data_IF_537547846952
#
_entry.id   IF_537547846952
#
_cell.length_a   1.000
_cell.length_b   1.000
_cell.length_c   1.000
_cell.angle_alpha   90.00
_cell.angle_beta   90.00
_cell.angle_gamma   90.00
#
_symmetry.space_group_name_H-M   'P 1'
#
loop_
_entity.id
_entity.type
_entity.pdbx_description
1 polymer ?
#
# COMPACT_ATOMS: atom_id res chain seq x y z
N UNK A 1 12.88 18.47 -4.73
CA UNK A 1 11.37 18.29 -4.36
C UNK A 1 11.89 16.55 -3.68
N UNK A 2 12.22 15.75 -4.58
CA UNK A 2 12.29 14.28 -4.48
C UNK A 2 13.26 14.25 -3.28
N UNK A 3 14.58 15.24 -3.21
CA UNK A 3 15.61 15.10 -2.34
C UNK A 3 15.25 15.54 -0.92
N UNK A 4 14.58 16.37 -0.88
CA UNK A 4 13.83 16.93 0.29
C UNK A 4 12.27 16.18 0.81
N UNK A 5 11.98 15.38 0.18
CA UNK A 5 10.43 13.97 0.29
C UNK A 5 11.57 13.15 1.26
N UNK A 6 12.97 12.61 0.62
CA UNK A 6 13.72 11.72 1.29
C UNK A 6 14.55 11.88 2.18
N UNK A 7 14.67 13.31 2.74
CA UNK A 7 15.91 14.32 3.54
C UNK A 7 15.80 12.80 5.15
N UNK A 8 16.51 12.30 5.10
CA UNK A 8 17.15 11.73 6.29
C UNK A 8 16.83 10.51 6.42
N UNK A 9 15.99 10.08 5.10
CA UNK A 9 15.87 8.78 4.81
C UNK A 9 16.53 7.68 4.02
N UNK A 10 16.53 6.01 4.00
CA UNK A 10 17.69 5.14 3.29
C UNK A 10 16.78 4.78 2.33
N UNK A 11 15.23 4.45 2.45
CA UNK A 11 14.45 3.77 1.89
C UNK A 11 13.40 4.63 2.00
N UNK A 12 12.48 3.68 0.79
CA UNK A 12 10.52 3.56 0.75
C UNK A 12 10.20 2.29 0.01
N UNK A 13 9.20 2.20 0.88
CA UNK A 13 8.31 0.62 0.59
C UNK A 13 6.79 0.87 0.18
N UNK A 14 6.56 0.19 -1.00
CA UNK A 14 5.01 0.36 -1.13
C UNK A 14 4.52 1.85 -1.45
N UNK A 15 3.57 2.21 -1.93
CA UNK A 15 2.82 3.48 -2.87
C UNK A 15 3.37 4.84 -1.58
N UNK A 16 3.39 5.42 -1.83
CA UNK A 16 3.39 6.16 -3.19
C UNK A 16 4.92 5.48 -4.07
N UNK A 17 6.18 5.26 -3.42
CA UNK A 17 7.41 4.81 -3.46
C UNK A 17 7.54 3.81 -4.86
N UNK A 18 6.48 3.05 -4.62
CA UNK A 18 6.91 1.77 -5.71
C UNK A 18 6.32 2.26 -6.96
N UNK A 19 5.20 3.45 -7.26
CA UNK A 19 4.37 3.80 -8.38
C UNK A 19 5.49 4.90 -8.99
N UNK A 20 6.55 5.71 -8.09
CA UNK A 20 7.72 6.72 -8.82
C UNK A 20 9.06 5.76 -8.97
N UNK A 21 8.79 4.46 -8.81
CA UNK A 21 9.96 4.14 -8.83
C UNK A 21 11.48 4.58 -9.90
N UNK A 22 10.55 5.14 -11.18
CA UNK A 22 11.16 5.38 -12.03
C UNK A 22 12.30 6.59 -12.15
N UNK A 23 11.07 7.57 -11.78
CA UNK A 23 12.08 8.64 -11.34
C UNK A 23 13.19 8.65 -10.06
N UNK A 24 12.38 7.66 -9.18
CA UNK A 24 13.32 7.53 -8.06
C UNK A 24 14.56 6.56 -8.05
N UNK A 25 14.80 5.86 -9.16
CA UNK A 25 15.91 5.28 -9.80
C UNK A 25 16.87 6.26 -10.68
N UNK A 26 16.51 7.16 -11.41
CA UNK A 26 17.15 8.29 -12.15
C UNK A 26 17.79 9.44 -10.89
N UNK A 27 17.13 9.61 -10.08
CA UNK A 27 17.68 10.42 -9.15
C UNK A 27 18.68 9.87 -8.16
N UNK A 28 18.57 8.45 -7.55
CA UNK A 28 19.44 7.63 -6.85
C UNK A 28 20.17 6.57 -7.79
N UNK A 29 21.35 6.82 -8.61
CA UNK A 29 21.16 5.92 -9.54
C UNK A 29 22.07 4.52 -8.98
N UNK A 30 22.41 4.76 -7.58
CA UNK A 30 23.02 3.70 -6.76
C UNK A 30 21.99 3.10 -6.37
N UNK A 31 20.90 3.29 -5.93
CA UNK A 31 19.41 2.63 -5.57
C UNK A 31 19.45 1.13 -5.60
N UNK A 32 19.46 0.54 -5.01
CA UNK A 32 19.13 -1.05 -5.31
C UNK A 32 17.74 -1.19 -5.05
N UNK A 33 16.81 -1.56 -5.95
CA UNK A 33 15.45 -2.17 -6.44
C UNK A 33 14.74 -3.46 -6.41
N UNK A 34 14.42 -3.52 -4.49
CA UNK A 34 13.39 -5.32 -4.78
C UNK A 34 11.75 -5.35 -5.09
N UNK A 35 11.81 -5.95 -5.83
CA UNK A 35 10.33 -6.25 -6.57
C UNK A 35 10.02 -7.38 -5.90
N UNK A 36 9.32 -7.44 -5.07
CA UNK A 36 8.69 -8.44 -4.38
C UNK A 36 7.49 -9.38 -4.97
N UNK A 37 7.44 -10.66 -5.70
CA UNK A 37 6.93 -11.21 -6.39
C UNK A 37 6.29 -12.07 -5.73
N UNK A 38 4.85 -12.39 -6.10
CA UNK A 38 4.20 -13.70 -5.56
C UNK A 38 3.13 -14.60 -6.74
N UNK A 39 2.35 -15.66 -6.33
CA UNK A 39 2.02 -16.08 -7.13
C UNK A 39 0.67 -15.16 -7.39
N UNK A 40 0.37 -15.50 -9.11
CA UNK A 40 -0.82 -13.77 -9.20
C UNK A 40 -1.81 -14.10 -8.51
N UNK A 41 -2.79 -15.78 -8.50
CA UNK A 41 -4.09 -15.87 -7.98
C UNK A 41 -3.95 -15.81 -6.33
N UNK A 42 -2.85 -15.79 -5.80
CA UNK A 42 -2.78 -15.52 -4.65
C UNK A 42 -2.74 -13.91 -4.13
N UNK A 43 -1.66 -13.42 -5.18
CA UNK A 43 -1.63 -12.12 -4.87
C UNK A 43 -3.10 -11.22 -5.63
N UNK A 44 -4.08 -11.67 -6.03
CA UNK A 44 -5.25 -10.87 -6.53
C UNK A 44 -6.20 -11.06 -5.74
N UNK A 45 -5.99 -12.22 -5.40
CA UNK A 45 -7.05 -12.51 -3.55
C UNK A 45 -6.94 -11.95 -2.66
N UNK A 46 -5.33 -11.70 -2.31
CA UNK A 46 -4.70 -10.50 -1.21
C UNK A 46 -5.43 -9.73 -1.39
N UNK A 47 -5.25 -8.63 -2.58
CA UNK A 47 -5.52 -7.52 -2.96
C UNK A 47 -7.03 -6.90 -3.08
N UNK A 48 -7.94 -8.07 -3.61
CA UNK A 48 -9.01 -8.04 -3.24
C UNK A 48 -9.85 -7.64 -1.96
N UNK A 49 -8.97 -8.40 -1.13
CA UNK A 49 -9.51 -9.05 -0.05
C UNK A 49 -9.21 -7.75 1.10
N UNK A 50 -8.25 -6.69 0.44
CA UNK A 50 -8.07 -5.83 1.26
C UNK A 50 -7.90 -4.44 0.58
N UNK A 51 -6.62 -3.93 0.00
CA UNK A 51 -6.57 -2.73 -0.95
C UNK A 51 -7.82 -2.16 -1.24
N UNK A 52 -8.43 -3.11 -2.29
CA UNK A 52 -9.28 -3.20 -3.36
C UNK A 52 -10.57 -2.94 -2.58
N UNK A 53 -10.98 -3.69 -1.39
CA UNK A 53 -11.78 -3.50 -0.64
C UNK A 53 -12.10 -2.12 0.01
N UNK A 54 -11.28 -1.92 0.25
CA UNK A 54 -10.97 0.12 1.29
C UNK A 54 -12.18 0.79 -0.04
N UNK A 55 -11.84 1.01 -1.32
CA UNK A 55 -12.35 1.44 -2.32
C UNK A 55 -13.38 0.85 -3.08
N UNK A 56 -13.84 -0.28 -2.94
CA UNK A 56 -14.48 -0.93 -4.01
C UNK A 56 -15.23 -2.10 -3.36
N UNK A 57 -16.17 -2.43 -4.19
CA UNK A 57 -17.21 -3.41 -4.06
C UNK A 57 -18.20 -2.98 -2.86
N UNK A 58 -19.07 -3.53 -2.00
CA UNK A 58 -20.02 -3.72 -0.96
C UNK A 58 -19.38 -4.06 0.02
N UNK A 59 -18.68 -3.73 0.79
CA UNK A 59 -17.94 -4.32 2.25
C UNK A 59 -18.06 -3.51 3.07
N UNK A 60 -18.41 -4.11 4.87
CA UNK A 60 -17.91 -3.13 6.14
C UNK A 60 -16.79 -2.30 5.65
N UNK A 61 -15.61 -2.82 5.32
CA UNK A 61 -14.37 -2.10 5.49
C UNK A 61 -14.55 -0.80 4.43
N UNK A 62 -15.36 -0.71 3.23
CA UNK A 62 -15.79 0.11 2.13
C UNK A 62 -16.59 1.61 3.23
N UNK A 63 -17.59 1.05 3.63
CA UNK A 63 -18.12 1.64 4.72
C UNK A 63 -17.75 2.66 5.36
N UNK A 64 -17.07 1.89 6.36
CA UNK A 64 -16.27 2.77 7.85
C UNK A 64 -15.01 3.89 6.88
N UNK A 65 -14.14 2.71 5.90
CA UNK A 65 -13.58 3.90 4.87
C UNK A 65 -13.81 4.91 4.61
N UNK A 66 -14.98 5.15 3.75
CA UNK A 66 -16.11 5.97 3.24
C UNK A 66 -16.64 7.48 4.29
N UNK A 67 -16.73 6.59 5.98
CA UNK A 67 -17.34 7.43 7.16
C UNK A 67 -16.36 8.13 6.94
N UNK A 68 -14.98 7.37 7.54
CA UNK A 68 -13.99 8.10 8.35
C UNK A 68 -13.03 8.97 7.19
N UNK A 69 -13.31 8.98 5.98
CA UNK A 69 -13.12 10.36 4.96
C UNK A 69 -14.32 11.26 4.71
N UNK A 70 -14.82 11.42 5.51
CA UNK A 70 -15.86 12.23 5.58
C UNK A 70 -15.66 13.55 7.05
N UNK A 71 -14.95 12.64 7.95
CA UNK A 71 -14.69 13.47 9.16
C UNK A 71 -13.05 13.81 9.54
N UNK A 72 -12.47 12.78 8.39
CA UNK A 72 -10.86 13.01 8.53
C UNK A 72 -9.99 13.38 7.33
N UNK A 73 -10.04 14.76 7.10
CA UNK A 73 -9.62 14.75 5.89
C UNK A 73 -8.06 14.32 5.59
N UNK A 74 -7.18 14.25 6.39
CA UNK A 74 -6.50 13.32 6.18
C UNK A 74 -5.93 12.08 5.43
N UNK A 75 -7.36 11.19 6.12
CA UNK A 75 -7.69 10.18 5.26
C UNK A 75 -8.41 10.51 4.22
N UNK A 76 -9.81 11.30 3.84
CA UNK A 76 -9.73 11.74 2.56
C UNK A 76 -8.48 12.26 1.51
N UNK A 77 -7.43 12.79 2.02
CA UNK A 77 -6.76 13.19 1.28
C UNK A 77 -5.46 11.86 0.86
N UNK A 78 -5.56 10.60 1.68
CA UNK A 78 -4.92 9.59 1.41
C UNK A 78 -5.66 8.81 0.17
N UNK A 79 -6.82 8.80 0.67
CA UNK A 79 -7.27 8.10 -0.35
C UNK A 79 -7.57 8.87 -1.56
N UNK A 80 -7.39 10.04 -1.78
CA UNK A 80 -7.34 10.47 -3.32
C UNK A 80 -6.18 10.15 -4.03
N UNK A 81 -5.03 10.31 -2.96
CA UNK A 81 -4.05 9.87 -3.84
C UNK A 81 -4.21 8.43 -4.08
N UNK A 82 -3.92 7.27 -3.41
CA UNK A 82 -4.00 6.19 -4.02
C UNK A 82 -5.24 5.89 -5.01
N UNK A 83 -6.36 6.59 -4.82
CA UNK A 83 -7.76 6.60 -6.66
C UNK A 83 -6.42 7.03 -7.77
N UNK A 84 -5.62 8.31 -7.61
CA UNK A 84 -5.14 8.84 -8.49
C UNK A 84 -3.76 7.77 -9.17
N UNK A 85 -3.12 7.15 -8.21
CA UNK A 85 -1.85 6.36 -8.39
C UNK A 85 -2.33 4.71 -8.89
N UNK A 86 -3.85 4.05 -8.11
CA UNK A 86 -3.82 2.74 -8.30
C UNK A 86 -5.18 2.52 -9.44
N UNK A 87 -6.17 3.28 -9.41
CA UNK A 87 -7.45 3.05 -9.66
C UNK A 87 -7.66 4.03 -11.02
N UNK A 88 -7.64 5.25 -11.19
CA UNK A 88 -7.79 6.18 -12.18
C UNK A 88 -6.75 6.64 -12.69
N UNK A 89 -7.01 7.38 -14.15
CA UNK A 89 -6.10 8.10 -14.41
C UNK A 89 -4.89 7.43 -15.50
N UNK A 90 -3.60 7.30 -15.20
CA UNK A 90 -2.34 6.78 -15.04
C UNK A 90 -1.95 5.63 -14.19
N UNK A 91 -3.08 5.35 -13.13
CA UNK A 91 -2.95 4.29 -12.06
C UNK A 91 -2.58 3.17 -12.61
N UNK A 92 -2.12 2.23 -11.89
CA UNK A 92 -1.56 1.24 -11.78
C UNK A 92 -2.51 0.33 -12.67
N UNK A 93 -3.87 0.45 -12.11
CA UNK A 93 -4.76 -0.65 -12.35
C UNK A 93 -5.94 0.00 -13.41
N UNK A 94 -6.01 0.96 -13.54
CA UNK A 94 -6.82 2.23 -14.20
C UNK A 94 -7.40 1.55 -15.38
N UNK A 95 -6.56 0.87 -16.25
CA UNK A 95 -6.93 0.60 -16.97
C UNK A 95 -8.34 -1.19 -16.81
N UNK A 96 -8.67 -1.30 -15.45
CA UNK A 96 -9.80 -2.52 -15.54
C UNK A 96 -9.38 -3.48 -13.62
N UNK A 97 -9.94 -2.89 -13.09
CA UNK A 97 -9.52 -3.84 -11.93
C UNK A 97 -11.23 -4.65 -11.11
N UNK A 98 -12.14 -4.73 -12.04
CA UNK A 98 -13.29 -5.33 -11.25
C UNK A 98 -13.29 -6.54 -11.72
N UNK A 99 -12.47 -7.30 -12.54
CA UNK A 99 -12.38 -8.69 -12.85
C UNK A 99 -10.85 -9.08 -12.18
N UNK A 100 -10.96 -10.31 -11.87
CA UNK A 100 -9.65 -11.11 -11.10
C UNK A 100 -8.01 -10.92 -12.24
N UNK A 101 -8.55 -11.08 -13.57
CA UNK A 101 -7.96 -11.33 -14.64
C UNK A 101 -7.51 -9.67 -14.90
N UNK A 102 -7.80 -8.94 -14.95
CA UNK A 102 -7.90 -7.73 -14.64
C UNK A 102 -6.71 -7.24 -14.14
N UNK A 103 -6.77 -7.07 -13.01
CA UNK A 103 -5.89 -7.03 -11.75
C UNK A 103 -4.75 -7.83 -11.85
N UNK A 104 -4.55 -9.40 -12.51
CA UNK A 104 -3.53 -9.75 -12.85
C UNK A 104 -2.69 -9.35 -13.79
N UNK A 105 -2.95 -9.15 -14.59
CA UNK A 105 -2.50 -8.28 -16.22
C UNK A 105 -2.21 -7.44 -15.41
N UNK A 106 -2.50 -6.52 -15.05
CA UNK A 106 -1.65 -5.51 -14.60
C UNK A 106 -0.44 -5.11 -13.87
N UNK A 107 -0.89 -6.21 -12.58
CA UNK A 107 0.67 -6.78 -11.88
C UNK A 107 1.69 -7.10 -12.69
N UNK A 108 1.14 -7.91 -13.14
CA UNK A 108 2.50 -8.88 -14.42
C UNK A 108 2.73 -7.38 -15.10
N UNK A 109 1.80 -6.87 -15.58
CA UNK A 109 2.93 -5.82 -16.70
C UNK A 109 3.85 -4.52 -16.00
N UNK A 110 3.04 -4.62 -14.80
CA UNK A 110 3.82 -3.98 -13.81
C UNK A 110 5.26 -4.70 -13.28
N UNK A 111 5.27 -5.70 -13.01
CA UNK A 111 6.34 -7.20 -12.64
C UNK A 111 7.45 -6.75 -14.06
N UNK A 112 6.96 -6.79 -15.54
CA UNK A 112 7.60 -6.98 -16.59
C UNK A 112 8.22 -5.77 -16.95
N UNK A 113 7.99 -4.23 -16.46
CA UNK A 113 7.86 -3.35 -17.14
C UNK A 113 8.88 -2.79 -15.84
N UNK A 114 9.29 -3.04 -14.36
CA UNK A 114 10.02 -2.87 -13.70
C UNK A 114 11.52 -4.14 -13.96
N UNK A 115 11.52 -5.45 -14.36
CA UNK A 115 12.15 -6.20 -14.80
C UNK A 115 13.01 -5.49 -15.97
N UNK A 116 12.12 -4.74 -16.73
CA UNK A 116 13.17 -4.15 -18.03
C UNK A 116 13.52 -2.85 -17.82
N UNK A 117 12.96 -1.78 -17.17
CA UNK A 117 13.57 -0.51 -16.49
C UNK A 117 14.65 -0.30 -15.81
N UNK A 118 14.99 -1.41 -14.91
CA UNK A 118 15.57 -1.34 -13.75
C UNK A 118 16.55 -2.47 -14.07
N UNK A 119 18.43 -1.61 -13.88
CA UNK A 119 19.58 -2.42 -14.62
C UNK A 119 19.90 -3.89 -13.37
N UNK A 120 20.06 -4.48 -14.36
CA UNK A 120 19.95 -6.21 -13.38
C UNK A 120 20.81 -6.01 -12.41
N UNK A 121 21.58 -5.51 -12.60
CA UNK A 121 22.86 -5.26 -11.45
C UNK A 121 22.52 -4.61 -10.09
N UNK A 122 21.25 -3.81 -10.42
CA UNK A 122 20.49 -2.73 -8.94
C UNK A 122 19.05 -3.47 -8.94
N UNK A 123 18.48 -4.87 -9.69
CA UNK A 123 17.08 -5.05 -9.32
C UNK A 123 17.14 -6.95 -8.67
N UNK A 124 16.91 -6.48 -7.44
CA UNK A 124 16.04 -8.36 -6.75
C UNK A 124 15.12 -8.01 -7.18
N UNK A 125 14.89 -9.46 -7.94
CA UNK A 125 13.33 -10.00 -7.99
C UNK A 125 13.34 -11.08 -7.05
N UNK A 126 12.21 -11.14 -5.74
CA UNK A 126 12.69 -11.82 -4.47
C UNK A 126 11.41 -12.49 -4.51
N UNK A 127 10.84 -13.60 -3.99
CA UNK A 127 9.97 -13.98 -3.33
C UNK A 127 9.84 -13.90 -1.67
N UNK A 128 8.82 -14.01 -1.03
CA UNK A 128 8.73 -13.73 0.78
C UNK A 128 9.53 -15.80 1.53
N UNK A 129 9.12 -16.50 0.37
CA UNK A 129 9.52 -17.83 0.37
C UNK A 129 11.14 -18.11 0.38
N UNK A 130 11.56 -17.15 -0.08
CA UNK A 130 13.10 -17.07 -0.27
C UNK A 130 13.93 -16.73 0.68
N UNK A 131 13.20 -16.25 1.93
CA UNK A 131 13.82 -16.07 3.36
C UNK A 131 14.51 -15.01 3.35
N UNK A 132 15.57 -14.63 4.53
CA UNK A 132 16.28 -13.67 4.26
C UNK A 132 17.85 -14.16 2.93
N UNK A 133 18.18 -15.45 3.24
CA UNK A 133 19.52 -15.42 1.66
C UNK A 133 19.64 -14.40 0.78
N UNK A 134 18.61 -14.51 -0.49
CA UNK A 134 18.92 -13.66 -1.44
C UNK A 134 18.79 -12.22 -0.65
N UNK A 135 17.70 -11.68 -0.40
CA UNK A 135 17.59 -10.17 0.41
C UNK A 135 18.99 -9.87 1.07
N UNK A 136 19.83 -10.71 1.80
CA UNK A 136 20.45 -9.96 2.31
C UNK A 136 21.86 -10.10 1.60
N UNK A 137 21.82 -11.14 0.89
CA UNK A 137 23.17 -11.37 -0.37
C UNK A 137 22.74 -9.86 -0.85
N UNK A 138 22.08 -9.84 -1.45
CA UNK A 138 21.22 -8.63 -2.26
C UNK A 138 21.98 -7.05 -2.09
N UNK A 139 21.56 -6.91 -0.72
CA UNK A 139 21.43 -6.02 0.33
C UNK A 139 23.14 -5.89 0.53
N UNK A 140 23.63 -6.50 0.90
CA UNK A 140 25.14 -6.73 1.32
C UNK A 140 25.42 -6.56 2.74
N UNK A 141 24.07 -7.45 3.32
CA UNK A 141 23.83 -7.35 5.26
C UNK A 141 24.19 -8.90 5.84
N UNK A 142 24.47 -8.73 6.63
CA UNK A 142 24.28 -10.37 7.52
C UNK A 142 23.16 -11.10 7.84
N UNK A 143 23.03 -12.60 7.19
CA UNK A 143 21.75 -12.78 7.78
C UNK A 143 21.62 -13.10 9.01
N UNK A 144 20.11 -12.39 9.72
CA UNK A 144 20.30 -12.54 10.91
C UNK A 144 19.47 -13.90 11.29
N UNK A 145 20.26 -13.79 13.14
CA UNK A 145 19.75 -15.28 13.63
C UNK A 145 17.93 -15.72 13.75
N UNK A 146 17.31 -14.60 13.17
CA UNK A 146 15.96 -15.35 13.83
C UNK A 146 15.24 -15.42 11.89
N UNK A 147 13.77 -16.40 12.48
CA UNK A 147 13.18 -16.71 11.31
C UNK A 147 12.43 -15.74 10.57
N UNK A 148 12.69 -15.77 9.27
CA UNK A 148 11.76 -14.74 8.16
C UNK A 148 10.44 -14.42 9.18
N UNK A 149 10.22 -13.65 8.97
CA UNK A 149 9.13 -12.51 10.00
C UNK A 149 7.52 -12.98 9.03
N UNK A 150 6.30 -13.34 9.71
CA UNK A 150 5.41 -13.57 8.74
C UNK A 150 4.74 -12.90 9.67
N UNK A 151 3.94 -11.58 8.81
CA UNK A 151 3.43 -10.32 9.62
C UNK A 151 2.62 -9.89 8.48
N UNK A 152 2.02 -8.93 8.52
CA UNK A 152 0.67 -8.30 7.97
C UNK A 152 -0.11 -8.77 7.12
N UNK A 153 -0.87 -10.01 7.90
CA UNK A 153 -1.56 -10.71 6.96
C UNK A 153 -2.99 -9.88 7.07
N UNK A 154 -4.18 -10.71 6.21
CA UNK A 154 -5.27 -10.13 6.40
C UNK A 154 -6.14 -9.55 7.35
N UNK A 155 -6.16 -10.13 8.45
CA UNK A 155 -7.21 -9.65 9.69
C UNK A 155 -6.17 -8.20 9.88
N UNK A 156 -4.61 -8.46 10.23
CA UNK A 156 -4.32 -6.89 10.52
C UNK A 156 -4.29 -5.89 9.94
N UNK A 157 -4.22 -6.12 8.59
CA UNK A 157 -4.72 -4.80 7.92
C UNK A 157 -6.41 -4.48 7.56
N UNK A 158 -7.30 -5.63 8.05
CA UNK A 158 -8.47 -4.90 8.21
C UNK A 158 -8.52 -4.09 9.92
N UNK A 159 -8.46 -4.92 10.86
CA UNK A 159 -8.36 -4.57 12.04
C UNK A 159 -7.89 -3.03 12.16
N UNK A 160 -6.67 -2.85 11.40
CA UNK A 160 -5.97 -1.22 11.52
C UNK A 160 -7.04 -0.28 10.43
N UNK A 161 -7.95 -0.94 9.32
CA UNK A 161 -9.03 0.41 9.05
C UNK A 161 -10.05 0.36 9.89
N UNK A 162 -10.59 -0.76 10.53
CA UNK A 162 -11.39 -1.03 11.23
C UNK A 162 -11.08 -0.03 12.51
N UNK A 163 -10.09 -0.03 13.33
CA UNK A 163 -9.73 0.82 14.20
C UNK A 163 -9.52 2.61 14.09
N UNK A 164 -8.65 2.61 13.11
CA UNK A 164 -8.58 4.21 12.27
C UNK A 164 -9.81 4.64 12.55
N UNK A 165 -10.54 4.07 11.43
CA UNK A 165 -12.23 4.42 10.90
C UNK A 165 -12.75 4.88 12.60
N UNK A 166 -12.90 4.15 13.30
CA UNK A 166 -13.41 4.00 14.50
C UNK A 166 -13.31 4.82 15.63
N UNK A 167 -12.10 5.32 15.43
CA UNK A 167 -11.21 6.39 16.25
C UNK A 167 -11.35 7.91 15.88
N UNK A 168 -11.43 7.77 14.11
CA UNK A 168 -11.64 9.33 13.58
C UNK A 168 -13.36 9.50 13.95
N UNK A 169 -14.24 8.58 13.74
CA UNK A 169 -15.79 8.53 14.17
C UNK A 169 -16.20 8.67 15.58
N UNK A 170 -15.35 8.87 16.62
CA UNK A 170 -15.24 8.86 17.91
C UNK A 170 -14.76 10.36 18.30
N UNK A 171 -13.71 10.16 17.86
CA UNK A 171 -13.30 12.17 18.03
C UNK A 171 -14.14 12.86 17.17
N UNK A 172 -14.82 12.89 16.00
CA UNK A 172 -15.31 13.77 15.66
C UNK A 172 -16.70 13.56 16.26
N UNK A 173 -17.39 12.55 16.53
CA UNK A 173 -18.62 12.62 17.82
C UNK A 173 -18.24 13.61 19.15
N UNK A 174 -17.01 13.83 19.31
CA UNK A 174 -16.78 14.17 20.47
C UNK A 174 -16.70 15.69 20.52
N UNK A 175 -16.06 15.81 19.43
CA UNK A 175 -16.19 17.58 18.81
C UNK A 175 -17.40 17.93 18.55
N UNK A 176 -18.38 17.22 18.02
CA UNK A 176 -19.58 17.91 17.42
C UNK A 176 -20.43 17.74 18.62
N UNK A 177 -20.42 16.84 19.99
CA UNK A 177 -21.11 16.95 21.19
C UNK A 177 -20.66 18.27 21.68
N UNK A 178 -19.66 18.81 21.77
CA UNK A 178 -18.90 20.04 22.62
C UNK A 178 -19.69 21.25 21.71
N UNK A 179 -20.30 21.21 20.27
CA UNK A 179 -20.39 22.48 19.65
C UNK A 179 -22.09 21.85 19.81
N UNK A 180 -22.56 20.69 19.82
CA UNK A 180 -24.56 20.56 19.98
C UNK A 180 -24.39 19.52 20.57
N UNK A 181 -25.20 19.24 21.85
CA UNK A 181 -25.19 18.46 22.83
C UNK A 181 -26.05 17.42 22.25
N UNK A 182 -26.87 17.74 21.27
CA UNK A 182 -28.31 16.49 20.57
C UNK A 182 -26.71 15.38 20.21
N UNK A 183 -25.61 15.72 19.85
CA UNK A 183 -24.79 14.64 19.85
C UNK A 183 -24.28 13.94 20.52
N UNK A 184 -24.44 14.11 22.09
CA UNK A 184 -24.02 13.81 23.70
C UNK A 184 -24.66 12.22 23.56
N UNK A 185 -24.66 11.24 23.68
CA UNK A 185 -25.20 10.30 24.30
C UNK A 185 -25.19 10.04 25.20
N UNK A 186 -26.28 9.94 25.84
CA UNK A 186 -27.09 9.60 27.26
C UNK A 186 -26.37 8.64 27.83
N UNK A 187 -25.81 8.51 29.00
CA UNK A 187 -25.36 7.25 30.21
C UNK A 187 -26.45 6.12 29.86
#
# INVERSE_FOLDING_TARGET
MWSEIFDGFHSTVDWPGGYFYRELIDIYPDAKVLLSVREPDAWERSMRETVWAVRNGESLIRLLSSAQAHVNPQWQGFLNMIDGLLWQGKGTFAAGHAEPKQLIDAMNRHNDEVKSTVPSDRLLVWSVKEGWGPLCEFLELPVPEVEFPHINDRTEFLNRIIDGSLASLTEWREREATVDPSFAVGD
#
